data_IF_377342094087
#
_entry.id   IF_377342094087
#
_cell.length_a   1.000
_cell.length_b   1.000
_cell.length_c   1.000
_cell.angle_alpha   90.00
_cell.angle_beta   90.00
_cell.angle_gamma   90.00
#
_symmetry.space_group_name_H-M   'P 1'
#
loop_
_entity.id
_entity.type
_entity.pdbx_description
1 polymer ?
#
# COMPACT_ATOMS: atom_id res chain seq x y z
N UNK A 1 -12.83 1.79 -5.11
CA UNK A 1 -11.19 1.52 -5.28
C UNK A 1 -10.99 3.37 -5.53
N UNK A 2 -10.54 4.13 -4.74
CA UNK A 2 -10.09 5.77 -5.33
C UNK A 2 -8.65 5.34 -5.50
N UNK A 3 -8.25 5.17 -6.99
CA UNK A 3 -6.33 5.03 -7.26
C UNK A 3 -5.81 6.70 -6.14
N UNK A 4 -5.03 6.56 -5.73
CA UNK A 4 -3.87 7.63 -5.66
C UNK A 4 -2.85 7.52 -6.43
N UNK A 5 -2.56 7.71 -7.52
CA UNK A 5 -1.69 7.34 -8.76
C UNK A 5 -0.68 8.53 -8.80
N UNK A 6 0.76 8.42 -8.18
CA UNK A 6 1.98 8.64 -9.17
C UNK A 6 1.99 8.36 -10.52
N UNK A 7 1.49 8.45 -11.57
CA UNK A 7 1.63 7.05 -12.74
C UNK A 7 2.87 7.94 -13.46
N UNK A 8 3.89 7.59 -12.74
CA UNK A 8 4.82 7.81 -14.34
C UNK A 8 5.37 6.07 -15.10
N UNK A 9 4.55 5.86 -16.24
CA UNK A 9 4.47 4.61 -17.11
C UNK A 9 5.65 4.98 -17.52
N UNK A 10 6.92 4.40 -17.42
CA UNK A 10 8.14 3.62 -18.27
C UNK A 10 7.01 2.62 -19.69
N UNK A 11 7.51 2.52 -20.75
CA UNK A 11 7.44 1.76 -21.62
C UNK A 11 7.82 0.36 -21.11
N UNK A 12 7.26 -0.68 -21.68
CA UNK A 12 7.46 -2.02 -20.83
C UNK A 12 8.89 -2.62 -21.50
N UNK A 13 8.96 -2.12 -22.60
CA UNK A 13 10.99 -2.25 -23.08
C UNK A 13 11.92 -1.96 -21.89
N UNK A 14 11.91 -0.83 -21.27
CA UNK A 14 13.09 -0.31 -19.82
C UNK A 14 12.97 -1.18 -19.11
N UNK A 15 11.54 -1.66 -18.27
CA UNK A 15 11.93 -2.17 -16.98
C UNK A 15 12.12 -3.95 -17.10
N UNK A 16 13.00 -4.38 -16.21
CA UNK A 16 13.46 -5.91 -16.57
C UNK A 16 13.01 -6.51 -14.76
N UNK A 17 12.16 -5.96 -14.10
CA UNK A 17 11.41 -6.13 -12.72
C UNK A 17 10.13 -5.27 -12.68
N UNK A 18 9.32 -5.98 -12.61
CA UNK A 18 8.21 -5.25 -12.07
C UNK A 18 7.50 -6.23 -10.40
N UNK A 19 7.41 -5.44 -9.42
CA UNK A 19 6.74 -5.70 -8.03
C UNK A 19 5.81 -5.51 -7.63
N UNK A 20 4.69 -6.57 -7.13
CA UNK A 20 3.67 -6.26 -7.10
C UNK A 20 3.20 -6.78 -5.37
N UNK A 21 2.99 -5.76 -4.38
CA UNK A 21 2.36 -5.82 -2.99
C UNK A 21 0.52 -6.11 -3.01
N UNK A 22 0.38 -6.70 -2.70
CA UNK A 22 -1.52 -6.37 -2.26
C UNK A 22 -1.36 -7.34 -0.87
N UNK A 23 -1.99 -6.51 -0.49
CA UNK A 23 -2.16 -6.39 1.65
C UNK A 23 -3.67 -6.79 1.93
N UNK A 24 -4.15 -8.07 1.86
CA UNK A 24 -5.48 -8.25 2.36
C UNK A 24 -5.97 -8.40 3.80
N UNK A 25 -7.22 -8.36 4.14
CA UNK A 25 -7.79 -8.30 4.77
C UNK A 25 -7.85 -9.59 5.75
N UNK A 26 -7.71 -10.31 7.01
CA UNK A 26 -7.34 -11.44 7.40
C UNK A 26 -8.24 -11.41 8.39
N UNK A 27 -9.24 -12.58 8.50
CA UNK A 27 -10.12 -13.13 9.44
C UNK A 27 -9.83 -13.00 10.99
N UNK A 28 -8.43 -12.87 11.11
CA UNK A 28 -8.00 -12.74 13.10
C UNK A 28 -7.54 -11.47 12.75
N UNK A 29 -8.35 -10.25 14.25
CA UNK A 29 -7.63 -9.31 14.69
C UNK A 29 -7.47 -9.39 15.98
N UNK A 30 -6.47 -8.53 16.47
CA UNK A 30 -6.09 -8.65 18.29
C UNK A 30 -7.09 -7.80 18.86
N UNK A 31 -7.97 -8.42 19.73
CA UNK A 31 -9.16 -7.35 20.49
C UNK A 31 -8.36 -7.36 22.41
N UNK A 32 -8.45 -6.56 23.20
CA UNK A 32 -8.13 -6.38 24.35
C UNK A 32 -8.66 -7.59 25.03
N UNK A 33 -7.80 -8.42 25.71
CA UNK A 33 -7.96 -9.64 26.23
C UNK A 33 -8.87 -11.39 25.49
N UNK A 34 -8.31 -10.75 24.84
CA UNK A 34 -8.19 -12.24 23.27
C UNK A 34 -7.43 -11.83 22.14
N UNK A 35 -6.29 -12.54 21.83
CA UNK A 35 -5.58 -12.22 20.78
C UNK A 35 -5.67 -12.92 19.78
N UNK A 36 -7.34 -13.19 19.34
CA UNK A 36 -7.38 -14.14 18.15
C UNK A 36 -8.69 -14.03 18.27
N UNK A 37 -9.63 -12.44 17.75
CA UNK A 37 -10.86 -12.40 17.88
C UNK A 37 -11.25 -12.24 16.50
N UNK A 38 -12.54 -13.15 15.79
CA UNK A 38 -13.14 -13.15 14.40
C UNK A 38 -13.75 -11.90 13.61
N UNK A 39 -13.09 -11.16 12.67
CA UNK A 39 -13.24 -10.13 12.20
C UNK A 39 -14.48 -10.76 10.95
N UNK A 40 -15.58 -9.77 10.80
CA UNK A 40 -16.08 -9.92 8.97
C UNK A 40 -15.32 -9.20 8.23
N UNK A 41 -14.65 -7.46 8.27
CA UNK A 41 -14.67 -6.80 7.94
C UNK A 41 -13.18 -5.43 8.15
N UNK A 42 -12.61 -4.99 7.82
CA UNK A 42 -11.55 -3.45 8.06
C UNK A 42 -13.11 -2.08 7.41
N UNK A 43 -12.91 -1.24 8.57
CA UNK A 43 -13.59 -0.29 7.98
C UNK A 43 -12.13 0.97 7.81
N UNK A 44 -11.55 1.19 6.54
CA UNK A 44 -10.99 2.06 6.51
C UNK A 44 -11.18 3.57 7.13
N UNK A 45 -10.63 4.59 7.58
CA UNK A 45 -10.80 5.72 7.83
C UNK A 45 -9.33 6.29 7.13
N UNK A 46 -9.38 7.86 6.25
CA UNK A 46 -8.10 8.42 5.60
C UNK A 46 -8.34 9.84 6.05
N UNK A 47 -7.79 10.80 6.40
CA UNK A 47 -7.61 12.01 5.89
C UNK A 47 -7.09 12.18 4.41
N UNK A 48 -7.99 12.19 3.52
CA UNK A 48 -8.29 12.17 2.21
C UNK A 48 -6.65 12.91 1.34
N UNK A 49 -6.90 14.48 2.01
CA UNK A 49 -6.10 15.51 1.30
C UNK A 49 -4.32 14.99 1.69
N UNK A 50 -4.39 14.90 3.02
CA UNK A 50 -2.87 14.44 3.83
C UNK A 50 -2.32 12.71 3.29
N UNK A 51 -3.50 11.81 3.79
CA UNK A 51 -2.72 11.13 2.62
C UNK A 51 -2.53 10.63 1.56
N UNK A 52 -2.78 11.34 0.58
CA UNK A 52 -2.40 11.39 -0.62
C UNK A 52 -1.55 12.17 -0.80
N UNK A 53 -1.33 12.90 -0.59
CA UNK A 53 -0.13 13.99 -0.78
C UNK A 53 1.40 12.99 -0.08
N UNK A 54 1.38 12.56 1.13
CA UNK A 54 2.29 11.80 1.80
C UNK A 54 2.62 10.52 0.91
N UNK A 55 1.67 9.83 0.40
CA UNK A 55 1.90 8.71 -0.17
C UNK A 55 2.72 9.07 -1.21
N UNK A 56 2.27 10.34 -2.38
CA UNK A 56 2.97 10.89 -3.43
C UNK A 56 4.45 11.38 -2.88
N UNK A 57 4.44 12.13 -1.92
CA UNK A 57 6.09 12.56 -1.34
C UNK A 57 6.41 11.26 -1.46
N UNK A 58 6.01 10.04 -0.33
CA UNK A 58 7.23 9.22 -0.55
C UNK A 58 7.81 8.16 -1.67
N UNK A 59 6.97 8.23 -2.76
CA UNK A 59 6.43 7.57 -3.91
C UNK A 59 8.05 8.14 -4.60
N UNK A 60 7.58 9.66 -5.07
CA UNK A 60 8.47 10.38 -5.61
C UNK A 60 10.09 10.69 -5.05
N UNK A 61 10.07 10.32 -3.88
CA UNK A 61 11.23 10.13 -3.02
C UNK A 61 12.29 8.79 -2.87
N UNK A 62 11.25 7.57 -3.36
CA UNK A 62 11.63 6.34 -3.90
C UNK A 62 11.67 6.50 -5.33
N UNK A 63 10.96 6.78 -5.93
CA UNK A 63 11.57 6.68 -7.48
C UNK A 63 12.92 7.45 -7.73
N UNK A 64 13.11 8.64 -7.01
CA UNK A 64 14.37 9.33 -7.02
C UNK A 64 15.92 8.39 -6.33
N UNK A 65 15.44 7.98 -5.14
CA UNK A 65 16.53 7.48 -4.70
C UNK A 65 17.13 6.43 -5.51
N UNK A 66 16.29 4.93 -5.89
CA UNK A 66 16.46 3.84 -6.29
C UNK A 66 16.21 3.54 -7.92
N UNK A 67 16.52 4.75 -8.22
CA UNK A 67 16.39 5.26 -10.19
C UNK A 67 15.34 4.18 -10.49
N UNK A 68 14.23 4.18 -9.76
CA UNK A 68 12.99 3.28 -10.35
C UNK A 68 12.25 4.39 -11.77
N UNK A 69 11.47 3.19 -12.09
CA UNK A 69 10.72 3.50 -13.54
C UNK A 69 9.22 4.43 -13.00
N UNK A 70 8.83 3.96 -12.27
CA UNK A 70 7.44 3.75 -11.91
C UNK A 70 6.93 3.28 -10.52
N UNK A 71 6.09 4.12 -10.02
CA UNK A 71 5.68 3.57 -8.86
C UNK A 71 4.15 3.66 -8.59
N UNK A 72 3.20 2.88 -8.22
CA UNK A 72 1.39 2.99 -8.03
C UNK A 72 1.44 2.30 -6.41
N UNK A 73 0.56 2.90 -6.21
CA UNK A 73 -0.20 2.50 -4.87
C UNK A 73 -2.28 2.91 -4.97
N UNK A 74 -2.51 2.20 -4.58
CA UNK A 74 -4.29 1.93 -4.68
C UNK A 74 -4.32 1.10 -3.47
N UNK A 75 -5.40 2.10 -2.66
CA UNK A 75 -5.74 2.28 -1.44
C UNK A 75 -7.09 1.97 -1.32
N UNK A 76 -7.96 0.99 -0.53
CA UNK A 76 -9.25 0.68 -0.58
C UNK A 76 -9.60 1.77 0.97
N UNK A 77 -10.89 2.16 0.44
CA UNK A 77 -11.27 2.98 1.42
C UNK A 77 -12.99 2.32 2.03
N UNK A 78 -13.39 2.81 2.61
CA UNK A 78 -14.50 2.63 3.51
C UNK A 78 -14.37 0.87 4.28
N UNK A 79 -15.10 -0.38 3.91
CA UNK A 79 -15.48 -1.37 4.23
C UNK A 79 -14.95 -2.63 3.14
N UNK A 80 -13.72 -2.83 3.93
CA UNK A 80 -13.29 -3.78 2.90
C UNK A 80 -13.40 -5.70 3.72
N UNK A 81 -14.05 -6.66 3.07
CA UNK A 81 -14.11 -7.86 3.68
C UNK A 81 -12.78 -8.79 3.87
N UNK A 82 -13.21 -9.53 4.80
CA UNK A 82 -11.83 -10.44 4.90
C UNK A 82 -11.82 -11.53 3.67
N UNK A 83 -10.25 -11.26 3.64
CA UNK A 83 -10.30 -11.84 2.01
C UNK A 83 -10.33 -10.88 0.84
N UNK A 84 -10.71 -9.59 1.16
CA UNK A 84 -10.53 -8.64 -0.16
C UNK A 84 -9.07 -7.97 0.29
N UNK A 85 -8.82 -7.42 -0.78
CA UNK A 85 -7.47 -6.42 -1.30
C UNK A 85 -8.00 -5.06 -0.59
N UNK A 86 -6.87 -4.30 0.86
CA UNK A 86 -6.88 -3.18 1.06
C UNK A 86 -6.06 -2.11 0.67
N UNK A 87 -5.25 -2.92 0.03
CA UNK A 87 -4.20 -2.19 -0.68
C UNK A 87 -3.18 -2.52 -1.59
N UNK A 88 -2.65 -1.86 -2.88
CA UNK A 88 -2.05 -2.93 -3.94
C UNK A 88 -0.71 -1.41 -4.07
N UNK A 89 0.35 -2.07 -4.19
CA UNK A 89 1.64 -1.04 -4.67
C UNK A 89 2.43 -1.82 -5.65
N UNK A 90 2.39 -1.64 -6.78
CA UNK A 90 3.29 -1.81 -8.15
C UNK A 90 4.59 -1.03 -8.16
N UNK A 91 5.65 -1.27 -8.61
CA UNK A 91 6.78 -0.89 -8.69
C UNK A 91 7.55 -1.42 -10.07
N UNK A 92 8.15 -0.41 -10.75
CA UNK A 92 8.79 -1.08 -12.19
C UNK A 92 10.09 -0.95 -11.63
N UNK A 93 11.06 -1.37 -11.99
CA UNK A 93 12.78 -1.13 -12.49
C UNK A 93 13.11 -1.54 -13.31
N UNK A 94 15.08 -1.50 -13.64
CA UNK A 94 15.41 -1.86 -14.24
C UNK A 94 15.83 -3.40 -14.40
N UNK A 95 16.04 -3.48 -13.09
CA UNK A 95 16.38 -5.02 -12.07
C UNK A 95 15.83 -5.30 -11.01
N UNK A 96 15.48 -6.41 -10.28
CA UNK A 96 15.17 -6.76 -9.26
C UNK A 96 15.38 -6.19 -7.84
N UNK A 97 16.77 -6.02 -7.69
CA UNK A 97 17.34 -5.15 -6.56
C UNK A 97 16.78 -4.01 -6.13
N UNK A 98 16.43 -2.83 -6.98
CA UNK A 98 15.51 -2.00 -6.87
C UNK A 98 14.31 -1.86 -6.58
N UNK A 99 13.76 -2.24 -7.26
CA UNK A 99 12.20 -2.63 -6.66
C UNK A 99 11.93 -3.51 -5.27
N UNK A 100 12.72 -4.86 -4.78
CA UNK A 100 12.42 -5.20 -3.99
C UNK A 100 13.39 -4.24 -2.63
N UNK A 101 14.23 -3.15 -2.64
CA UNK A 101 14.24 -2.40 -1.59
C UNK A 101 13.49 -1.45 -1.76
N UNK A 102 12.74 -1.30 -2.88
CA UNK A 102 11.79 0.72 -2.68
C UNK A 102 10.63 -0.07 -2.27
N UNK A 103 9.77 -1.24 -2.31
CA UNK A 103 9.21 -1.66 -1.49
C UNK A 103 9.25 -2.06 -0.49
N UNK A 104 9.71 -2.29 0.52
CA UNK A 104 10.26 -2.81 1.83
C UNK A 104 9.99 -1.01 2.42
N UNK A 105 11.02 -0.48 2.01
CA UNK A 105 11.26 1.18 2.20
C UNK A 105 9.72 1.81 2.29
N UNK A 106 8.69 1.22 1.35
CA UNK A 106 7.27 2.24 0.97
C UNK A 106 6.42 1.86 2.07
N UNK A 107 6.92 0.19 2.56
CA UNK A 107 5.63 0.11 3.23
C UNK A 107 5.91 0.47 5.22
N UNK A 108 7.52 0.26 5.32
CA UNK A 108 7.51 0.71 6.40
C UNK A 108 7.78 2.53 6.91
N UNK A 109 7.31 3.23 5.56
CA UNK A 109 7.25 4.71 5.15
C UNK A 109 5.36 5.06 5.34
N UNK A 110 5.35 4.04 4.70
CA UNK A 110 3.64 4.47 4.86
C UNK A 110 2.55 3.84 5.99
N UNK A 111 3.55 3.18 6.79
CA UNK A 111 3.02 2.84 7.94
C UNK A 111 3.32 3.74 9.02
N UNK A 112 3.87 4.85 8.79
CA UNK A 112 4.81 5.80 9.77
C UNK A 112 4.10 7.14 9.31
N UNK A 113 4.03 7.37 8.25
CA UNK A 113 3.80 9.30 7.45
C UNK A 113 2.51 8.94 7.14
N UNK A 114 1.79 8.03 6.78
CA UNK A 114 0.56 7.65 6.06
C UNK A 114 -0.64 8.21 7.29
N UNK A 115 -0.91 9.19 7.33
CA UNK A 115 -2.37 8.37 8.55
C UNK A 115 -3.52 7.91 7.86
N UNK A 116 -3.67 6.50 7.88
CA UNK A 116 -4.64 5.52 7.69
C UNK A 116 -5.03 4.48 8.82
N UNK A 117 -6.11 5.05 9.19
CA UNK A 117 -6.77 4.03 10.92
C UNK A 117 -7.53 2.70 10.01
N UNK A 118 -7.67 1.82 10.70
CA UNK A 118 -8.29 0.66 10.07
C UNK A 118 -9.51 0.44 11.67
N UNK A 119 -10.93 0.02 11.44
CA UNK A 119 -11.27 -0.33 12.69
C UNK A 119 -11.91 -2.10 12.18
N UNK A 120 -11.83 -2.43 12.88
CA UNK A 120 -12.17 -3.81 13.26
C UNK A 120 -13.79 -4.13 13.68
N UNK A 121 -14.69 -4.55 12.34
CA UNK A 121 -15.88 -5.06 12.42
C UNK A 121 -15.91 -6.39 12.38
N UNK A 122 -16.27 -6.74 13.85
CA UNK A 122 -16.28 -7.79 14.77
C UNK A 122 -18.23 -9.13 14.36
N UNK A 123 -17.38 -10.04 13.96
CA UNK A 123 -18.63 -10.77 13.78
C UNK A 123 -19.59 -11.42 15.05
#
# INVERSE_FOLDING_TARGET
MGSHTAERCAHPGHAGAILVFEGFVREIEPREGESSARIQALDYQTYEPMAQNQIIRIGDALIASHGLLGMEVIHSRGRVRVGECSIRVTIRSRHRKEALAAMDAFLDQLKKDVPIWKEPVWR
#
